data_IF_444065233709
#
_entry.id   IF_444065233709
#
_cell.length_a   1.000
_cell.length_b   1.000
_cell.length_c   1.000
_cell.angle_alpha   90.00
_cell.angle_beta   90.00
_cell.angle_gamma   90.00
#
_symmetry.space_group_name_H-M   'P 1'
#
loop_
_entity.id
_entity.type
_entity.pdbx_description
1 polymer ?
#
# COMPACT_ATOMS: atom_id res chain seq x y z
N UNK A 1 5.50 -12.29 -13.58
CA UNK A 1 4.70 -13.51 -12.64
C UNK A 1 5.83 -14.03 -11.62
N UNK A 2 7.51 -13.81 -11.40
CA UNK A 2 8.65 -13.88 -10.57
C UNK A 2 8.03 -13.56 -9.50
N UNK A 3 8.00 -11.90 -9.24
CA UNK A 3 7.33 -11.75 -8.11
C UNK A 3 6.41 -12.08 -7.47
N UNK A 4 5.20 -12.06 -7.98
CA UNK A 4 4.02 -12.99 -6.74
C UNK A 4 4.36 -14.23 -6.82
N UNK A 5 5.10 -15.00 -7.90
CA UNK A 5 5.29 -16.59 -7.06
C UNK A 5 6.39 -16.09 -6.12
N UNK A 6 7.21 -15.63 -5.99
CA UNK A 6 7.97 -15.63 -4.34
C UNK A 6 7.27 -14.65 -3.66
N UNK A 7 6.39 -13.99 -3.62
CA UNK A 7 5.22 -13.88 -2.76
C UNK A 7 4.42 -15.12 -2.04
N UNK A 8 4.10 -15.59 -3.45
CA UNK A 8 3.29 -16.85 -3.06
C UNK A 8 3.54 -17.63 -2.37
N UNK A 9 4.96 -18.40 -2.42
CA UNK A 9 5.60 -19.15 -1.98
C UNK A 9 6.35 -18.55 -0.43
N UNK A 10 6.15 -17.13 -0.10
CA UNK A 10 7.05 -16.88 0.56
C UNK A 10 8.63 -16.73 0.67
N UNK A 11 8.85 -17.09 -0.38
CA UNK A 11 10.34 -17.32 -1.15
C UNK A 11 10.92 -15.79 -1.16
N UNK A 12 11.54 -15.14 -0.34
CA UNK A 12 11.23 -13.92 -0.16
C UNK A 12 12.17 -13.29 0.94
N UNK A 13 13.64 -13.11 1.28
CA UNK A 13 14.18 -12.48 2.10
C UNK A 13 14.24 -11.19 3.16
N UNK A 14 13.39 -10.16 1.87
CA UNK A 14 13.12 -9.16 2.64
C UNK A 14 11.54 -8.34 2.38
N UNK A 15 10.65 -9.77 2.83
CA UNK A 15 9.16 -9.04 2.72
C UNK A 15 9.12 -8.58 3.85
N UNK A 16 9.71 -7.85 5.03
CA UNK A 16 9.78 -7.41 6.06
C UNK A 16 9.83 -5.99 5.76
N UNK A 17 10.62 -5.59 4.81
CA UNK A 17 10.46 -4.26 4.30
C UNK A 17 8.91 -4.00 3.18
N UNK A 18 8.32 -4.83 3.28
CA UNK A 18 7.01 -4.40 2.63
C UNK A 18 5.96 -3.80 3.53
N UNK A 19 6.24 -4.22 4.86
CA UNK A 19 5.35 -3.47 6.53
C UNK A 19 5.83 -2.13 6.78
N UNK A 20 6.76 -1.69 5.94
CA UNK A 20 6.93 -0.09 6.14
C UNK A 20 6.40 0.49 5.14
N UNK A 21 6.28 2.09 5.42
CA UNK A 21 5.47 2.74 4.58
C UNK A 21 6.35 3.94 5.02
N UNK A 22 6.16 5.53 4.01
CA UNK A 22 6.26 6.76 4.33
C UNK A 22 4.98 7.44 4.29
N UNK A 23 5.37 8.03 5.66
CA UNK A 23 4.02 8.93 5.78
C UNK A 23 4.36 10.58 5.68
N UNK A 24 3.88 10.87 4.23
CA UNK A 24 3.99 12.19 3.63
C UNK A 24 2.78 12.43 3.93
N UNK A 25 2.86 14.26 4.38
CA UNK A 25 2.24 14.98 4.75
C UNK A 25 1.09 16.00 3.43
N UNK A 26 -0.01 15.95 2.97
CA UNK A 26 -0.47 16.47 2.01
C UNK A 26 -1.47 17.27 3.02
N UNK A 27 -1.02 19.07 1.75
CA UNK A 27 -1.78 20.35 2.46
C UNK A 27 -2.98 19.69 1.77
N UNK A 28 -3.89 20.29 2.78
CA UNK A 28 -5.72 20.47 2.46
C UNK A 28 -5.83 22.18 1.99
N UNK A 29 -4.86 22.73 2.12
CA UNK A 29 -5.23 24.32 1.76
C UNK A 29 -3.94 24.80 1.80
N UNK A 30 -3.80 26.23 1.19
CA UNK A 30 -3.04 26.67 0.39
C UNK A 30 -2.27 27.48 1.75
N UNK A 31 -1.01 27.84 2.08
CA UNK A 31 -0.58 28.11 3.34
C UNK A 31 -0.65 27.44 4.98
N UNK A 32 -1.29 26.30 4.60
CA UNK A 32 -0.97 24.91 5.48
C UNK A 32 0.36 25.39 6.68
N UNK A 33 -0.01 25.33 8.03
CA UNK A 33 1.10 25.96 8.96
C UNK A 33 0.56 25.08 10.04
N UNK A 34 -0.22 24.60 10.32
CA UNK A 34 -0.26 23.27 11.31
C UNK A 34 -0.21 21.93 11.44
N UNK A 35 -0.10 20.97 12.30
CA UNK A 35 -0.26 19.57 11.56
C UNK A 35 -2.00 19.05 11.27
N UNK A 36 -2.88 20.09 11.89
CA UNK A 36 -4.48 20.02 11.56
C UNK A 36 -4.35 20.12 10.20
N UNK A 37 -4.34 21.28 9.17
CA UNK A 37 -3.71 21.45 8.32
C UNK A 37 -3.50 20.50 6.67
N UNK A 38 -2.75 19.75 7.51
CA UNK A 38 -2.60 18.25 6.45
C UNK A 38 -3.22 16.98 6.48
N UNK A 39 -3.23 16.30 5.29
CA UNK A 39 -4.01 15.00 5.59
C UNK A 39 -2.58 13.73 5.72
N UNK A 40 -2.28 13.29 6.47
CA UNK A 40 -1.05 11.96 6.25
C UNK A 40 -1.92 11.01 5.33
N UNK A 41 -0.78 10.66 4.26
CA UNK A 41 -1.02 9.46 3.86
C UNK A 41 -0.05 8.33 3.78
N UNK A 42 -0.10 6.86 3.78
CA UNK A 42 1.16 6.34 3.69
C UNK A 42 1.55 5.89 2.12
N UNK A 43 2.57 6.18 2.02
CA UNK A 43 3.34 5.36 1.05
C UNK A 43 3.51 4.37 1.19
N UNK A 44 3.52 2.97 0.67
CA UNK A 44 3.81 2.05 0.72
C UNK A 44 4.44 1.14 -0.49
N UNK A 45 5.10 0.55 -0.32
CA UNK A 45 6.05 -0.19 -1.43
C UNK A 45 4.82 -0.75 -2.92
N UNK A 46 5.05 -0.06 -4.24
CA UNK A 46 4.89 -0.36 -5.43
C UNK A 46 4.19 -1.93 -5.36
N UNK A 47 5.26 -2.69 -4.91
CA UNK A 47 4.81 -4.17 -5.07
C UNK A 47 3.54 -4.93 -4.56
N UNK A 48 3.73 -4.12 -2.56
CA UNK A 48 2.38 -4.16 -1.79
C UNK A 48 0.89 -3.77 -2.50
N UNK A 49 1.27 -2.68 -3.19
CA UNK A 49 -0.24 -2.09 -3.57
C UNK A 49 -0.48 -2.68 -5.09
N UNK A 50 0.52 -3.45 -5.77
CA UNK A 50 0.17 -4.51 -6.88
C UNK A 50 -0.18 -5.69 -6.27
N UNK A 51 0.27 -6.52 -5.17
CA UNK A 51 -0.99 -7.34 -4.51
C UNK A 51 -1.65 -7.29 -3.80
N UNK A 52 -2.08 -6.08 -3.10
CA UNK A 52 -3.48 -5.68 -2.43
C UNK A 52 -4.27 -5.73 -3.59
N UNK A 53 -4.16 -5.27 -5.01
CA UNK A 53 -5.06 -4.51 -6.21
C UNK A 53 -5.39 -6.43 -6.41
N UNK A 54 -4.48 -7.23 -6.60
CA UNK A 54 -4.56 -8.32 -7.18
C UNK A 54 -5.64 -8.93 -6.42
N UNK A 55 -5.53 -9.28 -4.93
CA UNK A 55 -6.24 -9.54 -4.08
C UNK A 55 -7.99 -8.82 -3.67
N UNK A 56 -7.63 -7.56 -3.84
CA UNK A 56 -9.07 -6.75 -4.17
C UNK A 56 -10.00 -7.29 -5.06
N UNK A 57 -9.81 -7.51 -6.54
CA UNK A 57 -10.02 -7.98 -7.35
C UNK A 57 -10.56 -9.28 -7.02
N UNK A 58 -10.30 -10.37 -6.80
CA UNK A 58 -10.67 -11.39 -6.63
C UNK A 58 -11.53 -11.89 -5.50
N UNK A 59 -11.01 -10.54 -4.22
CA UNK A 59 -12.33 -10.87 -3.26
C UNK A 59 -13.50 -10.15 -3.75
N UNK A 60 -13.31 -9.29 -4.40
CA UNK A 60 -14.68 -8.56 -5.46
C UNK A 60 -15.60 -9.83 -5.74
N UNK A 61 -15.18 -10.70 -6.64
CA UNK A 61 -16.00 -11.48 -7.19
C UNK A 61 -16.64 -12.70 -5.90
N UNK A 62 -16.32 -12.90 -4.94
CA UNK A 62 -16.56 -13.29 -3.94
C UNK A 62 -17.65 -12.84 -2.86
N UNK A 63 -17.54 -11.40 -2.74
CA UNK A 63 -18.04 -10.66 -1.70
C UNK A 63 -19.53 -9.88 -2.08
N UNK A 64 -19.45 -9.76 -3.55
CA UNK A 64 -20.42 -9.63 -4.51
C UNK A 64 -21.76 -10.12 -4.51
N UNK A 65 -21.97 -11.51 -3.82
CA UNK A 65 -23.13 -12.42 -3.58
C UNK A 65 -23.89 -11.57 -2.14
#
# INVERSE_FOLDING_TARGET
MAAFHQFYHLVGGNFHMLNTAVVVLLPKKDGAATITDYRPISLIHSIAKLISKVLSLRLALVIQN
#
